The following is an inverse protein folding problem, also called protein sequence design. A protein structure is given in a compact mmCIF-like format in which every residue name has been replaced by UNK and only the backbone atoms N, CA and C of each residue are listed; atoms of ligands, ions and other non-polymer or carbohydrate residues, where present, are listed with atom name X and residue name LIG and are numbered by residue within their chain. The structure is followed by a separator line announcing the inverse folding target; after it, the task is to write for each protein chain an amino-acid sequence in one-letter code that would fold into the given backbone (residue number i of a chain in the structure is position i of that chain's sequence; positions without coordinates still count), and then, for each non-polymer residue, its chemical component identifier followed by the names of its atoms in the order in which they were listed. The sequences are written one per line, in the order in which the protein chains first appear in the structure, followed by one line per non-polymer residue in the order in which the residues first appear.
data_IF_885296255114
#
_entry.id   IF_885296255114
#
_cell.length_a   1.000
_cell.length_b   1.000
_cell.length_c   1.000
_cell.angle_alpha   90.00
_cell.angle_beta   90.00
_cell.angle_gamma   90.00
#
_symmetry.space_group_name_H-M   'P 1'
#
loop_
_entity.id
_entity.type
_entity.pdbx_description
1 polymer ?
#
# COMPACT_ATOMS: atom_id res chain seq x y z
N UNK A 1 -25.87 73.62 -29.71
CA UNK A 1 -24.82 74.89 -28.83
C UNK A 1 -24.97 74.47 -27.15
N UNK A 2 -24.00 73.67 -26.89
CA UNK A 2 -23.77 72.84 -25.57
C UNK A 2 -24.72 72.10 -25.01
N UNK A 3 -23.98 70.42 -24.33
CA UNK A 3 -22.88 70.65 -23.64
C UNK A 3 -23.27 71.05 -22.08
N UNK A 4 -23.32 70.10 -20.71
CA UNK A 4 -22.73 69.21 -20.62
C UNK A 4 -23.43 68.68 -18.95
N UNK A 5 -22.60 67.89 -18.58
CA UNK A 5 -22.46 67.30 -16.91
C UNK A 5 -23.74 66.55 -16.51
N UNK A 6 -24.47 65.36 -16.69
CA UNK A 6 -24.90 64.49 -16.24
C UNK A 6 -23.64 62.93 -15.84
N UNK A 7 -22.85 63.22 -15.59
CA UNK A 7 -21.30 62.17 -15.31
C UNK A 7 -21.26 62.08 -14.12
N UNK A 8 -20.83 60.44 -13.57
CA UNK A 8 -20.66 60.71 -12.35
C UNK A 8 -20.82 60.33 -10.87
N UNK A 9 -21.90 59.51 -10.26
CA UNK A 9 -21.14 59.20 -8.73
C UNK A 9 -22.15 58.07 -8.72
N UNK A 10 -21.52 56.92 -9.75
CA UNK A 10 -21.30 55.49 -8.57
C UNK A 10 -20.07 54.98 -7.98
N UNK A 11 -20.21 55.69 -6.62
CA UNK A 11 -18.80 55.38 -5.41
C UNK A 11 -18.26 54.01 -5.89
N UNK A 12 -17.13 53.75 -6.59
CA UNK A 12 -16.41 52.74 -6.03
C UNK A 12 -15.84 52.85 -4.49
N UNK A 13 -16.34 51.44 -4.13
CA UNK A 13 -15.30 51.45 -3.18
C UNK A 13 -14.10 50.96 -3.05
N UNK A 14 -13.29 51.61 -1.62
CA UNK A 14 -11.57 51.06 -2.17
C UNK A 14 -11.31 49.36 -1.62
N UNK A 15 -11.25 49.18 -2.67
CA UNK A 15 -10.70 47.77 -2.33
C UNK A 15 -9.82 47.55 -1.34
N UNK A 16 -10.11 46.55 -0.65
CA UNK A 16 -9.73 45.57 0.33
C UNK A 16 -7.79 46.07 0.90
N UNK A 17 -6.63 46.24 1.13
CA UNK A 17 -5.36 46.72 0.95
C UNK A 17 -4.77 45.16 1.16
N UNK A 18 -5.68 44.63 1.86
CA UNK A 18 -5.21 42.66 1.93
C UNK A 18 -5.73 42.17 0.74
N UNK A 19 -6.46 42.03 0.16
CA UNK A 19 -6.78 41.62 -0.89
C UNK A 19 -5.71 42.01 -2.02
N UNK A 20 -5.45 43.23 -2.18
CA UNK A 20 -4.82 43.80 -2.98
C UNK A 20 -3.29 43.18 -3.07
N UNK A 21 -3.09 43.47 -1.46
CA UNK A 21 -1.64 42.11 -1.49
C UNK A 21 -1.66 40.67 -1.31
N UNK A 22 -2.58 39.82 -1.43
CA UNK A 22 -2.48 38.71 -2.04
C UNK A 22 -2.56 38.42 -3.27
N UNK A 23 -3.04 39.55 -4.43
CA UNK A 23 -3.81 39.67 -5.61
C UNK A 23 -1.87 39.32 -6.28
N UNK A 24 -1.44 40.39 -5.45
CA UNK A 24 0.36 40.63 -5.64
C UNK A 24 1.25 39.52 -5.59
N UNK A 25 0.94 38.95 -4.19
CA UNK A 25 1.43 38.05 -3.99
C UNK A 25 1.04 36.51 -4.82
N UNK A 26 -0.34 36.54 -5.42
CA UNK A 26 -0.14 35.55 -6.52
C UNK A 26 0.35 36.04 -7.53
N UNK A 27 0.03 37.05 -8.24
CA UNK A 27 0.96 37.73 -9.23
C UNK A 27 2.47 37.24 -9.42
N UNK A 28 3.06 37.54 -8.48
CA UNK A 28 4.85 37.57 -8.13
C UNK A 28 4.93 35.61 -7.69
N UNK A 29 3.86 35.15 -7.50
CA UNK A 29 3.71 33.43 -7.63
C UNK A 29 4.02 32.86 -9.01
N UNK A 30 2.73 33.44 -9.51
CA UNK A 30 2.73 33.40 -11.45
C UNK A 30 4.06 33.47 -12.08
N UNK A 31 4.78 34.62 -11.61
CA UNK A 31 6.22 35.09 -12.57
C UNK A 31 6.78 34.39 -12.31
N UNK A 32 7.17 33.69 -10.93
CA UNK A 32 8.06 32.54 -10.58
C UNK A 32 8.09 31.56 -11.10
N UNK A 33 6.82 30.81 -11.46
CA UNK A 33 6.41 29.57 -12.14
C UNK A 33 6.45 29.77 -13.42
N UNK A 34 6.34 31.05 -14.31
CA UNK A 34 6.38 31.21 -15.80
C UNK A 34 8.21 31.50 -15.70
N UNK A 35 8.85 31.80 -15.28
CA UNK A 35 10.38 31.80 -15.14
C UNK A 35 10.46 30.43 -14.79
N UNK A 36 10.45 29.68 -13.82
CA UNK A 36 10.92 27.95 -13.31
C UNK A 36 10.56 27.36 -14.94
N UNK A 37 9.67 27.55 -15.78
CA UNK A 37 9.06 27.33 -16.49
C UNK A 37 10.19 27.45 -18.07
N UNK A 38 9.89 28.46 -18.32
CA UNK A 38 10.85 28.96 -19.04
C UNK A 38 12.28 28.37 -19.09
N UNK A 39 13.02 28.40 -18.00
CA UNK A 39 14.51 28.28 -17.44
C UNK A 39 14.53 26.36 -18.12
N UNK A 40 13.12 25.45 -17.50
CA UNK A 40 13.61 24.73 -17.81
C UNK A 40 12.79 24.38 -19.41
N UNK A 41 12.07 25.08 -19.87
CA UNK A 41 12.01 24.92 -21.38
C UNK A 41 13.54 25.57 -22.40
N UNK A 42 14.19 26.16 -21.92
CA UNK A 42 15.38 26.58 -22.07
C UNK A 42 16.28 26.00 -22.10
N UNK A 43 16.51 25.34 -20.84
CA UNK A 43 17.34 23.69 -20.45
C UNK A 43 17.15 23.03 -21.79
N UNK A 44 16.15 22.52 -22.28
CA UNK A 44 16.23 21.46 -23.44
C UNK A 44 16.41 21.95 -24.60
N UNK A 45 16.67 23.40 -24.82
CA UNK A 45 17.05 23.77 -25.99
C UNK A 45 18.44 23.37 -26.52
N UNK A 46 19.52 23.84 -25.32
CA UNK A 46 21.02 23.88 -25.12
C UNK A 46 22.00 22.54 -24.94
N UNK A 47 20.99 20.98 -25.31
CA UNK A 47 21.93 19.75 -25.10
C UNK A 47 21.42 19.33 -26.36
N UNK A 48 21.59 20.01 -27.53
CA UNK A 48 22.26 18.64 -28.79
C UNK A 48 23.53 19.10 -28.96
N UNK A 49 24.59 18.07 -28.21
CA UNK A 49 25.93 17.97 -28.63
C UNK A 49 26.13 16.95 -28.20
N UNK A 50 26.63 15.63 -29.08
CA UNK A 50 26.87 14.35 -28.23
C UNK A 50 27.92 13.92 -27.42
N UNK A 51 27.43 13.06 -26.79
CA UNK A 51 28.56 11.90 -25.86
C UNK A 51 28.05 12.66 -24.40
N UNK A 52 27.52 10.93 -23.82
CA UNK A 52 27.10 10.81 -22.29
C UNK A 52 25.98 10.61 -21.95
N UNK A 53 25.88 9.20 -22.07
CA UNK A 53 24.38 8.61 -21.51
C UNK A 53 24.27 9.58 -20.23
N UNK A 54 23.18 9.53 -19.76
CA UNK A 54 22.94 9.83 -17.83
C UNK A 54 22.69 8.10 -17.58
N UNK A 55 23.25 7.71 -16.09
CA UNK A 55 23.44 6.87 -15.58
C UNK A 55 22.34 6.74 -14.90
N UNK A 56 21.13 7.06 -15.18
CA UNK A 56 20.14 6.75 -14.57
C UNK A 56 18.91 5.80 -15.43
N UNK A 57 18.97 6.08 -16.55
CA UNK A 57 18.23 5.08 -17.48
C UNK A 57 19.17 3.42 -17.37
N UNK A 58 20.62 3.27 -17.16
CA UNK A 58 21.14 2.20 -17.23
C UNK A 58 20.89 1.50 -16.02
N UNK A 59 20.64 1.88 -14.65
CA UNK A 59 20.54 1.01 -13.34
C UNK A 59 18.81 0.15 -13.81
N UNK A 60 18.12 1.43 -13.94
CA UNK A 60 16.20 0.57 -14.80
C UNK A 60 17.09 -0.42 -15.50
N UNK A 61 17.79 -0.24 -16.91
CA UNK A 61 17.35 -1.08 -17.47
C UNK A 61 18.67 -2.54 -17.14
N UNK A 62 19.20 -2.52 -16.22
CA UNK A 62 20.12 -3.59 -15.67
C UNK A 62 19.71 -3.85 -14.69
N UNK A 63 18.80 -3.68 -13.95
CA UNK A 63 17.97 -3.52 -13.06
C UNK A 63 16.97 -5.24 -13.61
N UNK A 64 15.75 -4.28 -14.85
CA UNK A 64 14.87 -4.75 -15.80
C UNK A 64 15.54 -6.05 -16.45
N UNK A 65 16.83 -6.00 -16.64
CA UNK A 65 17.83 -7.38 -17.56
C UNK A 65 18.55 -8.27 -16.52
N UNK A 66 18.65 -8.00 -15.02
CA UNK A 66 19.18 -8.99 -14.26
C UNK A 66 17.63 -9.57 -13.82
N UNK A 67 16.06 -9.36 -13.87
CA UNK A 67 15.32 -9.66 -13.35
C UNK A 67 14.42 -10.38 -14.79
N UNK A 68 14.95 -10.40 -15.05
CA UNK A 68 14.40 -11.45 -16.94
C UNK A 68 15.42 -12.66 -16.70
N UNK A 69 16.22 -12.76 -15.83
CA UNK A 69 17.01 -13.80 -16.04
C UNK A 69 16.47 -14.92 -14.85
N UNK A 70 15.76 -13.92 -14.01
CA UNK A 70 15.08 -15.00 -13.19
C UNK A 70 13.72 -15.33 -13.14
N UNK A 71 13.20 -15.43 -14.35
CA UNK A 71 11.84 -15.05 -14.68
C UNK A 71 11.20 -16.91 -14.33
N UNK A 72 12.05 -17.74 -14.70
CA UNK A 72 11.63 -19.36 -14.76
C UNK A 72 11.68 -19.86 -13.17
N UNK A 73 12.56 -19.13 -12.35
CA UNK A 73 13.03 -20.19 -10.94
C UNK A 73 11.80 -19.42 -9.89
N UNK A 74 11.41 -20.95 -9.24
CA UNK A 74 10.42 -20.79 -7.92
C UNK A 74 10.51 -19.86 -6.94
N UNK A 75 9.54 -18.87 -6.93
CA UNK A 75 9.91 -18.53 -5.61
C UNK A 75 10.50 -19.39 -4.79
N UNK A 76 11.51 -18.40 -3.58
CA UNK A 76 11.94 -19.16 -2.25
C UNK A 76 10.93 -18.99 -1.42
N UNK A 77 10.85 -19.87 -0.29
CA UNK A 77 10.52 -19.38 0.79
C UNK A 77 10.62 -18.49 1.53
N UNK A 78 12.02 -17.67 1.96
CA UNK A 78 12.11 -16.56 2.24
C UNK A 78 11.71 -15.58 1.55
N UNK A 79 11.69 -15.45 0.18
CA UNK A 79 10.95 -14.13 -0.67
C UNK A 79 9.46 -14.50 -0.50
N UNK A 80 8.99 -15.56 -0.39
CA UNK A 80 7.35 -15.58 0.04
C UNK A 80 7.18 -14.75 1.42
N UNK A 81 7.55 -15.37 2.22
CA UNK A 81 7.92 -14.58 3.76
C UNK A 81 7.91 -12.75 3.46
N UNK A 82 8.87 -12.33 2.93
CA UNK A 82 8.88 -11.29 2.69
C UNK A 82 8.12 -11.02 1.54
N UNK A 83 7.34 -11.03 0.68
CA UNK A 83 6.75 -10.62 0.13
C UNK A 83 5.02 -10.56 0.60
N UNK A 84 4.72 -11.46 1.45
CA UNK A 84 3.96 -11.48 2.23
C UNK A 84 3.71 -10.37 3.20
N UNK A 85 5.02 -9.91 3.84
CA UNK A 85 5.24 -8.67 5.18
C UNK A 85 5.16 -7.70 4.42
N UNK A 86 5.26 -7.11 2.95
CA UNK A 86 5.49 -6.31 2.32
C UNK A 86 6.43 -5.50 2.69
N UNK A 87 7.14 -4.35 1.46
CA UNK A 87 8.64 -3.71 1.87
C UNK A 87 8.28 -2.65 3.34
N UNK A 88 8.91 -2.31 4.27
CA UNK A 88 8.68 -1.53 5.12
C UNK A 88 9.05 0.15 4.77
N UNK A 89 9.84 0.14 3.53
CA UNK A 89 10.13 1.66 3.29
C UNK A 89 10.10 1.57 1.54
N UNK A 90 10.41 2.47 1.08
CA UNK A 90 10.45 3.10 -0.19
C UNK A 90 12.12 2.41 -0.61
N UNK A 91 13.12 2.27 0.52
CA UNK A 91 15.03 2.08 0.14
C UNK A 91 14.81 0.31 0.61
N UNK A 92 14.01 -0.64 0.76
CA UNK A 92 14.01 -1.99 0.92
C UNK A 92 13.71 -2.51 -0.22
N UNK A 93 14.78 -2.15 -1.41
CA UNK A 93 15.41 -3.34 -2.34
C UNK A 93 15.05 -4.49 -2.23
N UNK A 94 15.08 -5.52 -1.24
CA UNK A 94 15.24 -6.63 -0.80
C UNK A 94 13.33 -7.10 -0.95
N UNK A 95 12.84 -6.40 -0.54
CA UNK A 95 11.72 -6.50 -0.32
C UNK A 95 10.75 -5.56 -1.35
N UNK A 96 11.16 -5.11 -1.82
CA UNK A 96 10.18 -4.41 -3.30
C UNK A 96 10.82 -5.94 -4.50
N UNK A 97 11.75 -6.19 -4.59
CA UNK A 97 11.96 -7.27 -5.40
C UNK A 97 11.42 -8.48 -5.01
N UNK A 98 11.58 -9.20 -3.73
CA UNK A 98 10.41 -10.15 -3.30
C UNK A 98 9.51 -9.78 -3.32
N UNK A 99 8.36 -8.40 -3.29
CA UNK A 99 6.95 -8.06 -3.47
C UNK A 99 6.80 -8.19 -5.09
N UNK A 100 7.81 -7.67 -6.04
CA UNK A 100 7.22 -7.75 -7.20
C UNK A 100 7.28 -9.29 -8.25
N UNK A 101 8.48 -10.01 -7.52
CA UNK A 101 8.47 -11.27 -8.10
C UNK A 101 7.25 -11.97 -7.65
N UNK A 102 6.94 -11.91 -6.01
CA UNK A 102 5.53 -12.81 -5.86
C UNK A 102 4.24 -12.27 -6.44
N UNK A 103 4.17 -10.80 -6.42
CA UNK A 103 3.22 -10.76 -7.56
C UNK A 103 2.84 -10.77 -9.07
N UNK A 104 3.97 -11.57 -9.64
CA UNK A 104 3.61 -12.68 -10.89
C UNK A 104 3.55 -13.65 -11.03
N UNK A 105 4.19 -14.61 -9.72
CA UNK A 105 3.58 -15.76 -9.14
C UNK A 105 2.41 -16.08 -9.12
N UNK A 106 1.95 -17.10 -10.06
CA UNK A 106 0.88 -17.63 -9.92
C UNK A 106 -0.21 -18.36 -8.77
N UNK A 107 0.58 -19.35 -8.18
CA UNK A 107 -0.14 -19.29 -6.62
C UNK A 107 -0.34 -18.33 -5.83
N UNK A 108 0.91 -17.24 -5.39
CA UNK A 108 0.90 -16.37 -4.18
C UNK A 108 0.19 -14.94 -4.70
N UNK A 109 0.50 -14.24 -6.22
CA UNK A 109 0.10 -13.71 -6.59
C UNK A 109 -1.18 -12.83 -6.67
N UNK A 110 -2.30 -14.04 -6.40
CA UNK A 110 -3.67 -13.22 -5.99
C UNK A 110 -3.83 -13.47 -4.70
N UNK A 111 -3.57 -13.72 -3.54
CA UNK A 111 -2.98 -13.56 -1.97
C UNK A 111 -2.35 -12.19 -2.00
N UNK A 112 -1.34 -12.02 -2.60
CA UNK A 112 -0.54 -10.96 -2.74
C UNK A 112 -1.76 -9.29 -2.90
N UNK A 113 -1.85 -9.46 -4.18
CA UNK A 113 -3.30 -8.23 -4.73
C UNK A 113 -4.04 -8.12 -3.33
N UNK A 114 -4.93 -9.36 -2.75
CA UNK A 114 -6.14 -9.71 -1.92
C UNK A 114 -5.28 -8.88 -0.61
N UNK A 115 -4.24 -8.87 0.11
CA UNK A 115 -3.68 -8.41 0.89
C UNK A 115 -3.44 -7.19 1.13
N UNK A 116 -2.94 -6.19 -0.48
CA UNK A 116 -2.72 -5.17 -0.18
C UNK A 116 -3.71 -4.28 -0.79
N UNK A 117 -4.96 -4.84 -1.30
CA UNK A 117 -6.64 -4.39 -0.35
C UNK A 117 -6.59 -4.00 0.43
N UNK A 118 -6.87 -5.17 1.16
CA UNK A 118 -7.40 -5.38 2.76
C UNK A 118 -6.39 -4.43 3.55
N UNK A 119 -4.85 -4.38 2.89
CA UNK A 119 -4.06 -3.31 3.85
C UNK A 119 -4.12 -1.97 3.61
N UNK A 120 -4.98 -1.76 2.41
CA UNK A 120 -4.91 -0.35 1.83
C UNK A 120 -6.09 -0.18 2.88
N UNK A 121 -7.34 -0.99 2.95
CA UNK A 121 -8.31 -0.54 3.55
C UNK A 121 -8.29 0.03 4.64
N UNK A 122 -7.47 -1.15 5.41
CA UNK A 122 -7.11 -0.78 7.28
C UNK A 122 -6.58 0.98 7.46
N UNK A 123 -5.64 1.19 6.12
CA UNK A 123 -5.36 2.43 6.85
C UNK A 123 -5.59 3.42 6.09
N UNK A 124 -6.97 3.49 5.84
CA UNK A 124 -7.96 4.07 5.54
C UNK A 124 -8.45 4.91 7.25
N UNK A 125 -8.75 3.23 7.55
CA UNK A 125 -8.91 3.27 9.08
C UNK A 125 -8.06 4.17 10.25
N UNK A 126 -6.81 4.67 9.70
CA UNK A 126 -5.50 4.25 10.78
C UNK A 126 -5.08 3.03 11.05
N UNK A 127 -5.45 1.75 10.76
CA UNK A 127 -4.91 0.97 11.68
C UNK A 127 -3.90 -0.15 10.30
N UNK A 128 -2.94 -0.40 11.46
CA UNK A 128 -1.41 -0.49 10.51
C UNK A 128 -1.09 -2.00 11.51
N UNK A 129 -0.99 -2.38 10.24
CA UNK A 129 -0.54 -4.22 11.58
C UNK A 129 0.52 -4.14 12.42
N UNK A 130 1.64 -3.48 12.15
CA UNK A 130 2.68 -3.23 12.88
C UNK A 130 2.63 -2.46 14.34
N UNK A 131 1.11 -1.45 14.61
CA UNK A 131 0.73 -1.03 15.84
C UNK A 131 0.10 -2.38 16.68
N UNK A 132 -0.38 -3.70 16.08
CA UNK A 132 -1.37 -4.54 16.62
C UNK A 132 -0.46 -5.28 17.16
N UNK A 133 -0.93 -5.39 19.01
CA UNK A 133 -0.60 -6.15 19.59
C UNK A 133 -1.19 -7.73 19.37
N UNK A 134 -0.44 -8.34 18.27
CA UNK A 134 -0.46 -9.98 18.25
C UNK A 134 0.47 -10.62 19.19
N UNK A 135 -0.13 -11.61 19.79
CA UNK A 135 0.41 -12.48 20.66
C UNK A 135 1.03 -13.45 19.82
N UNK A 136 2.10 -14.35 20.10
CA UNK A 136 3.12 -14.83 19.04
C UNK A 136 2.04 -16.66 18.82
N UNK A 137 1.53 -17.30 17.99
CA UNK A 137 1.29 -18.26 17.57
C UNK A 137 1.50 -19.44 17.33
N UNK A 138 1.77 -20.97 17.78
CA UNK A 138 2.25 -21.87 17.87
C UNK A 138 2.34 -22.46 16.17
N UNK A 139 3.17 -22.84 15.91
CA UNK A 139 3.10 -23.48 14.26
C UNK A 139 2.07 -24.53 14.03
N UNK A 140 2.40 -25.21 15.15
CA UNK A 140 1.40 -26.79 15.08
C UNK A 140 -0.36 -26.42 14.74
N UNK A 141 -0.55 -24.66 15.76
CA UNK A 141 -2.32 -24.49 15.60
C UNK A 141 -2.11 -23.96 14.27
N UNK A 142 -1.07 -23.43 13.11
CA UNK A 142 -1.33 -23.34 11.97
C UNK A 142 -1.18 -24.00 10.86
N UNK A 143 -0.56 -25.42 11.06
CA UNK A 143 -0.57 -26.89 10.66
C UNK A 143 -2.37 -27.28 10.62
N UNK A 144 -2.86 -27.58 11.69
CA UNK A 144 -3.95 -27.69 11.77
C UNK A 144 -4.92 -27.15 10.94
N UNK A 145 -4.61 -25.64 10.98
CA UNK A 145 -5.86 -24.73 10.43
C UNK A 145 -5.70 -25.22 8.56
N UNK A 146 -4.24 -25.50 7.92
CA UNK A 146 -4.30 -26.13 6.74
C UNK A 146 -4.38 -27.24 6.60
N UNK A 147 -5.07 -27.68 7.24
CA UNK A 147 -5.55 -29.66 7.55
C UNK A 147 -6.94 -29.18 7.41
N UNK A 148 -7.79 -28.55 7.63
CA UNK A 148 -9.24 -27.31 7.84
C UNK A 148 -9.61 -27.93 9.33
N UNK A 149 -8.41 -27.74 9.84
CA UNK A 149 -9.02 -27.75 11.30
C UNK A 149 -9.71 -26.30 11.74
N UNK A 150 -11.16 -26.49 12.54
CA UNK A 150 -11.99 -25.15 12.96
C UNK A 150 -11.96 -25.50 14.62
N UNK A 151 -12.42 -24.01 14.92
CA UNK A 151 -13.35 -24.18 16.18
C UNK A 151 -12.30 -23.84 17.62
N UNK A 152 -12.33 -25.08 18.13
CA UNK A 152 -11.42 -24.77 19.79
C UNK A 152 -10.26 -25.70 18.92
N UNK A 153 -9.93 -26.32 17.93
CA UNK A 153 -8.43 -26.48 17.80
C UNK A 153 -7.65 -25.37 16.82
N UNK A 154 -8.57 -24.76 16.51
CA UNK A 154 -7.19 -23.24 15.74
C UNK A 154 -7.88 -22.18 16.75
N UNK A 155 -8.33 -22.71 18.21
CA UNK A 155 -8.61 -21.22 18.78
C UNK A 155 -7.53 -20.16 18.82
N UNK A 156 -6.64 -21.04 19.58
CA UNK A 156 -5.31 -19.96 19.79
C UNK A 156 -4.89 -19.29 18.35
N UNK A 157 -5.33 -19.49 17.17
CA UNK A 157 -4.89 -18.22 16.05
C UNK A 157 -5.30 -16.88 16.73
N UNK A 158 -6.64 -17.01 16.85
CA UNK A 158 -7.79 -15.87 17.14
C UNK A 158 -7.53 -15.47 18.38
N UNK A 159 -6.40 -15.70 19.49
CA UNK A 159 -5.76 -15.33 20.86
C UNK A 159 -5.12 -13.51 20.77
N UNK A 160 -5.14 -13.09 21.42
CA UNK A 160 -4.33 -11.71 22.06
C UNK A 160 -4.41 -10.85 21.08
N UNK A 161 -5.38 -10.95 20.40
CA UNK A 161 -5.40 -9.54 19.18
C UNK A 161 -6.47 -8.08 20.08
N UNK A 162 -6.34 -7.00 19.83
CA UNK A 162 -6.72 -6.06 20.39
C UNK A 162 -7.94 -5.76 20.32
N UNK A 163 -8.78 -5.20 21.50
CA UNK A 163 -10.56 -5.11 21.19
C UNK A 163 -10.96 -3.94 20.25
N UNK A 164 -9.78 -2.93 20.40
CA UNK A 164 -10.22 -1.95 20.04
C UNK A 164 -10.31 -2.49 18.66
N UNK A 165 -9.35 -2.68 17.91
CA UNK A 165 -8.98 -3.02 16.38
C UNK A 165 -9.99 -4.15 15.90
N UNK A 166 -10.38 -5.49 17.10
CA UNK A 166 -11.63 -5.87 16.64
C UNK A 166 -12.90 -5.04 16.51
N UNK A 167 -13.40 -4.21 17.78
CA UNK A 167 -14.19 -3.54 17.22
C UNK A 167 -14.49 -2.25 16.23
N UNK A 168 -13.51 -1.83 15.81
CA UNK A 168 -13.44 -1.12 14.70
C UNK A 168 -13.61 -1.78 13.44
N UNK A 169 -12.82 -2.77 13.15
CA UNK A 169 -12.68 -3.92 12.22
C UNK A 169 -14.19 -4.29 11.66
N UNK A 170 -14.97 -4.73 12.41
CA UNK A 170 -16.27 -5.64 13.10
C UNK A 170 -17.22 -4.41 12.93
N UNK A 171 -17.11 -3.68 13.47
CA UNK A 171 -18.15 -2.10 12.67
C UNK A 171 -18.12 -1.59 11.42
N UNK A 172 -16.72 -2.24 10.42
CA UNK A 172 -16.41 -1.92 9.31
C UNK A 172 -17.44 -2.98 8.35
N UNK A 173 -17.03 -4.18 8.60
CA UNK A 173 -17.50 -5.49 7.69
C UNK A 173 -18.91 -5.02 7.88
N UNK A 174 -19.35 -5.22 9.06
CA UNK A 174 -21.57 -4.75 9.21
C UNK A 174 -21.90 -3.09 8.04
N UNK A 175 -20.56 -2.25 8.40
CA UNK A 175 -21.05 -0.53 7.26
C UNK A 175 -21.08 -0.87 6.44
N UNK A 176 -19.97 -1.52 5.78
CA UNK A 176 -19.85 -1.25 4.17
C UNK A 176 -19.17 -2.49 3.23
N UNK A 177 -20.61 -2.41 2.48
CA UNK A 177 -20.26 -3.70 1.41
C UNK A 177 -18.46 -3.53 1.04
N UNK A 178 -18.21 -2.81 0.54
CA UNK A 178 -16.76 -3.14 -0.47
C UNK A 178 -15.73 -3.56 0.17
N UNK A 179 -15.40 -3.04 2.12
CA UNK A 179 -14.66 -3.80 2.78
C UNK A 179 -14.97 -5.21 3.05
N UNK A 180 -16.00 -5.79 3.17
CA UNK A 180 -16.49 -7.11 3.57
C UNK A 180 -16.09 -7.54 2.00
N UNK A 181 -16.72 -7.58 0.87
CA UNK A 181 -16.44 -8.46 -0.05
C UNK A 181 -14.62 -8.31 -0.31
N UNK A 182 -13.61 -7.15 0.13
CA UNK A 182 -12.64 -7.71 -0.08
C UNK A 182 -12.17 -8.35 0.83
N UNK A 183 -12.83 -8.06 2.11
CA UNK A 183 -12.14 -8.80 3.69
C UNK A 183 -12.30 -10.72 3.30
N UNK A 184 -13.44 -11.12 2.20
CA UNK A 184 -13.89 -12.06 2.25
C UNK A 184 -13.62 -12.66 0.37
N UNK A 185 -13.04 -11.70 -0.05
CA UNK A 185 -11.99 -12.13 -1.49
C UNK A 185 -10.17 -12.57 -0.60
N UNK A 186 -10.19 -11.50 0.53
CA UNK A 186 -8.51 -11.99 0.57
C UNK A 186 -8.69 -13.27 1.96
N UNK A 187 -9.69 -13.16 2.73
CA UNK A 187 -9.69 -14.58 3.93
C UNK A 187 -9.83 -16.04 2.66
N UNK A 188 -10.61 -16.14 1.40
CA UNK A 188 -10.44 -17.23 0.88
C UNK A 188 -9.65 -17.28 -0.14
N UNK A 189 -8.19 -16.14 -0.38
CA UNK A 189 -7.01 -16.08 -1.22
C UNK A 189 -5.87 -17.01 -0.08
N UNK A 190 -6.41 -16.56 1.14
CA UNK A 190 -5.55 -16.95 2.70
C UNK A 190 -5.38 -18.00 2.27
N UNK A 191 -6.63 -18.81 2.60
CA UNK A 191 -7.33 -20.29 3.01
C UNK A 191 -6.52 -21.32 1.63
N UNK A 192 -7.04 -21.00 0.63
CA UNK A 192 -6.41 -21.30 -0.57
C UNK A 192 -4.60 -21.97 -0.48
N UNK A 193 -4.39 -20.50 -0.40
CA UNK A 193 -2.73 -20.53 -1.14
C UNK A 193 -1.93 -21.13 0.38
N UNK A 194 -2.59 -20.71 1.43
CA UNK A 194 -1.76 -21.33 2.88
C UNK A 194 -2.08 -22.87 2.49
N UNK A 195 -3.26 -23.68 2.86
CA UNK A 195 -3.28 -25.02 2.62
C UNK A 195 -2.86 -25.79 1.76
N UNK A 196 -2.10 -24.91 -0.02
CA UNK A 196 -1.23 -25.55 -0.66
C UNK A 196 0.23 -25.65 -0.52
N UNK A 197 0.62 -24.58 0.37
CA UNK A 197 2.32 -24.23 0.82
C UNK A 197 2.74 -25.33 1.78
N UNK A 198 1.39 -25.31 3.24
CA UNK A 198 1.89 -25.14 4.58
C UNK A 198 2.72 -26.37 4.62
N UNK A 199 2.60 -27.69 3.89
CA UNK A 199 2.98 -28.69 4.19
C UNK A 199 4.54 -29.03 3.91
N UNK A 200 5.00 -28.03 2.93
CA UNK A 200 6.32 -27.53 2.68
C UNK A 200 7.41 -26.65 3.74
N UNK A 201 6.53 -25.64 4.08
CA UNK A 201 6.96 -25.26 5.25
C UNK A 201 8.02 -25.69 6.65
N UNK A 202 8.85 -25.08 7.12
CA UNK A 202 9.27 -25.51 8.41
C UNK A 202 8.93 -25.04 9.53
N UNK A 203 8.50 -25.83 10.57
CA UNK A 203 7.98 -24.53 12.00
C UNK A 203 8.40 -23.15 11.68
N UNK A 204 9.82 -23.45 11.56
CA UNK A 204 10.49 -21.96 11.77
C UNK A 204 10.02 -20.68 10.88
N UNK A 205 9.59 -21.29 9.35
CA UNK A 205 9.00 -20.35 8.55
C UNK A 205 7.72 -20.50 8.33
N UNK A 206 7.07 -21.36 9.21
CA UNK A 206 5.67 -20.63 9.09
C UNK A 206 5.19 -19.94 10.75
N UNK A 207 6.40 -19.95 11.66
CA UNK A 207 6.72 -19.33 12.60
C UNK A 207 6.87 -17.58 11.98
N UNK A 208 7.54 -17.42 11.37
CA UNK A 208 7.90 -16.27 10.73
C UNK A 208 6.84 -15.98 9.72
N UNK A 209 6.18 -16.71 8.95
CA UNK A 209 5.49 -16.56 7.97
C UNK A 209 3.85 -15.38 9.06
N UNK A 210 3.59 -16.26 10.11
CA UNK A 210 2.58 -15.87 10.93
C UNK A 210 2.71 -15.01 11.85
N UNK A 211 3.84 -14.09 11.81
CA UNK A 211 4.53 -12.94 12.37
C UNK A 211 4.27 -11.82 11.19
N UNK A 212 3.56 -11.83 10.02
CA UNK A 212 3.81 -11.16 8.88
C UNK A 212 2.58 -10.54 8.95
N UNK A 213 2.56 -8.88 8.18
CA UNK A 213 1.47 -8.26 7.97
C UNK A 213 -0.27 -9.29 7.62
N UNK A 214 0.52 -9.72 6.14
CA UNK A 214 -0.93 -11.02 5.73
C UNK A 214 -1.42 -11.30 6.70
N UNK A 215 -0.50 -12.33 7.33
CA UNK A 215 -1.03 -13.13 8.48
C UNK A 215 -1.82 -12.36 10.04
N UNK A 216 -1.40 -11.26 10.40
CA UNK A 216 -1.58 -10.61 11.18
C UNK A 216 -3.16 -10.24 10.88
N UNK A 217 -3.19 -9.53 9.39
CA UNK A 217 -4.44 -9.15 8.96
C UNK A 217 -5.19 -10.48 9.08
N UNK A 218 -5.28 -11.52 8.45
CA UNK A 218 -5.44 -12.67 7.88
C UNK A 218 -6.61 -12.81 9.83
N UNK A 219 -5.62 -13.26 10.82
CA UNK A 219 -6.23 -13.76 12.26
C UNK A 219 -7.32 -12.94 12.95
N UNK A 220 -6.94 -11.20 12.41
CA UNK A 220 -7.92 -10.03 12.66
C UNK A 220 -9.33 -10.11 12.00
N UNK A 221 -9.08 -10.73 11.01
CA UNK A 221 -10.73 -10.69 9.94
C UNK A 221 -11.02 -12.20 10.36
N UNK A 222 -10.40 -13.29 10.56
CA UNK A 222 -10.94 -14.58 11.04
C UNK A 222 -11.78 -14.37 12.05
N UNK A 223 -11.25 -13.57 12.96
CA UNK A 223 -11.34 -13.75 14.38
C UNK A 223 -12.63 -13.20 14.33
N UNK A 224 -12.91 -12.08 13.56
CA UNK A 224 -14.39 -11.34 13.49
C UNK A 224 -15.61 -12.06 12.37
N UNK A 225 -15.28 -13.06 11.92
CA UNK A 225 -15.69 -14.30 11.36
C UNK A 225 -16.49 -15.30 11.48
N UNK A 226 -15.48 -15.33 13.15
CA UNK A 226 -16.08 -16.51 13.64
C UNK A 226 -15.18 -17.61 13.34
N UNK A 227 -14.06 -17.75 12.56
CA UNK A 227 -13.17 -18.92 12.10
C UNK A 227 -12.71 -19.55 12.71
N UNK A 228 -12.50 -19.19 14.03
CA UNK A 228 -11.70 -19.61 15.27
C UNK A 228 -12.18 -20.04 16.58
N UNK A 229 -13.74 -19.86 16.18
CA UNK A 229 -14.47 -19.98 17.53
C UNK A 229 -15.87 -21.73 17.47
#
# INVERSE_FOLDING_TARGET
MREAQASQARREEPADPGIQRKIGELADGQERLEATLAWILDAEGMTRSEAGKPTIFRRQEQEHATLEQEEGKPLTVAELIQAMNFPDTAEDMKGMAAYRRGLRDQTIGGLIRASEDILTLFSRDALYMDDLTAGRTQPETWRKYAKGGRGNEIAELGRDLDRESLELVGGRMKQDSIFRDAAEHFLRNFDKTFSEMCDHLSNKEIAALADTRTARAFRLLGKIEGLFD
#
